data_IF_925357055835
#
_entry.id   IF_925357055835
#
_cell.length_a   1.000
_cell.length_b   1.000
_cell.length_c   1.000
_cell.angle_alpha   90.00
_cell.angle_beta   90.00
_cell.angle_gamma   90.00
#
_symmetry.space_group_name_H-M   'P 1'
#
loop_
_entity.id
_entity.type
_entity.pdbx_description
1 polymer ?
#
# COMPACT_ATOMS: atom_id res chain seq x y z
N UNK A 1 3.38 -18.74 5.75
CA UNK A 1 2.88 -19.98 5.27
C UNK A 1 2.48 -19.56 4.00
N UNK A 2 2.05 -18.38 3.20
CA UNK A 2 1.43 -18.03 1.62
C UNK A 2 1.93 -16.96 1.48
N UNK A 3 1.90 -16.38 0.20
CA UNK A 3 1.72 -15.04 -0.70
C UNK A 3 0.63 -14.82 -1.22
N UNK A 4 0.11 -13.73 -0.85
CA UNK A 4 -1.20 -13.15 -1.66
C UNK A 4 -1.07 -12.19 -1.94
N UNK A 5 -2.12 -11.20 -3.20
CA UNK A 5 -2.16 -10.19 -3.57
C UNK A 5 -3.19 -9.51 -3.22
N UNK A 6 -3.45 -8.25 -2.70
CA UNK A 6 -4.59 -7.24 -2.36
C UNK A 6 -5.36 -7.23 -3.97
N UNK A 7 -6.43 -7.47 -4.17
CA UNK A 7 -7.21 -7.65 -5.25
C UNK A 7 -7.76 -6.32 -5.87
N UNK A 8 -7.06 -6.03 -7.24
CA UNK A 8 -6.94 -7.09 -7.97
C UNK A 8 -5.12 -6.76 -8.45
N UNK A 9 -4.95 -5.36 -7.98
CA UNK A 9 -3.40 -4.48 -8.17
C UNK A 9 -2.10 -5.46 -7.62
N UNK A 10 -2.34 -6.08 -6.48
CA UNK A 10 -1.33 -7.03 -5.79
C UNK A 10 -1.27 -8.27 -6.41
N UNK A 11 -2.14 -8.39 -7.50
CA UNK A 11 -1.90 -10.09 -8.01
C UNK A 11 -1.03 -10.67 -9.14
N UNK A 12 -0.09 -9.73 -9.27
CA UNK A 12 0.77 -9.94 -10.61
C UNK A 12 1.83 -9.66 -9.55
N UNK A 13 2.03 -8.85 -9.05
CA UNK A 13 3.18 -8.53 -8.02
C UNK A 13 3.35 -10.21 -7.13
N UNK A 14 2.23 -10.43 -6.33
CA UNK A 14 1.85 -11.55 -5.50
C UNK A 14 2.54 -12.93 -6.24
N UNK A 15 2.28 -12.74 -7.64
CA UNK A 15 2.22 -14.18 -8.45
C UNK A 15 4.43 -14.24 -8.78
N UNK A 16 5.04 -13.32 -8.90
CA UNK A 16 5.98 -13.02 -9.39
C UNK A 16 6.64 -13.32 -8.39
N UNK A 17 6.44 -12.71 -6.97
CA UNK A 17 6.78 -12.78 -5.56
C UNK A 17 7.01 -14.65 -5.20
N UNK A 18 5.85 -15.00 -5.25
CA UNK A 18 5.60 -16.51 -5.21
C UNK A 18 6.51 -17.48 -5.53
N UNK A 19 6.74 -16.95 -7.33
CA UNK A 19 7.37 -18.01 -8.27
C UNK A 19 8.52 -17.51 -7.40
N UNK A 20 9.67 -16.63 -7.17
CA UNK A 20 10.73 -16.45 -6.54
C UNK A 20 10.91 -16.79 -5.48
N UNK A 21 10.15 -17.08 -4.74
CA UNK A 21 9.95 -16.96 -3.30
C UNK A 21 9.83 -19.08 -2.38
N UNK A 22 9.29 -19.54 -3.97
CA UNK A 22 8.63 -20.82 -3.81
C UNK A 22 7.55 -20.78 -2.56
N UNK A 23 7.29 -20.08 -2.53
CA UNK A 23 5.71 -19.64 -1.14
C UNK A 23 4.45 -19.70 -1.73
N UNK A 24 3.89 -20.58 -1.66
CA UNK A 24 2.53 -20.73 -2.27
C UNK A 24 1.36 -19.88 -2.30
N UNK A 25 1.01 -19.70 -3.56
CA UNK A 25 0.37 -18.28 -3.72
C UNK A 25 -1.38 -18.93 -3.34
N UNK A 26 -1.40 -17.95 -2.55
CA UNK A 26 -2.94 -18.70 -1.66
C UNK A 26 -4.13 -17.00 -2.13
N UNK A 27 -5.47 -16.92 -2.58
CA UNK A 27 -6.20 -16.02 -2.76
C UNK A 27 -7.23 -16.24 -1.61
N UNK A 28 -6.94 -15.25 -0.45
CA UNK A 28 -7.60 -15.28 0.75
C UNK A 28 -8.53 -14.25 0.26
N UNK A 29 -8.37 -13.10 -0.51
CA UNK A 29 -9.70 -12.14 -0.55
C UNK A 29 -10.55 -12.88 -1.79
N UNK A 30 -11.87 -13.14 -1.25
CA UNK A 30 -12.87 -12.66 -2.48
C UNK A 30 -13.13 -10.99 -2.42
N UNK A 31 -13.19 -10.76 -3.66
CA UNK A 31 -13.43 -9.34 -4.12
C UNK A 31 -15.06 -9.61 -4.52
N UNK A 32 -15.88 -8.85 -3.82
CA UNK A 32 -17.27 -8.47 -4.30
C UNK A 32 -17.48 -7.80 -4.54
N UNK A 33 -17.61 -7.55 -6.39
CA UNK A 33 -18.06 -6.57 -7.36
C UNK A 33 -19.54 -6.67 -7.93
N UNK A 34 -20.22 -5.81 -6.70
CA UNK A 34 -21.67 -5.88 -7.39
C UNK A 34 -21.80 -5.08 -8.81
N UNK A 35 -22.49 -5.74 -9.44
CA UNK A 35 -22.76 -4.91 -11.05
C UNK A 35 -23.72 -3.70 -10.87
N UNK A 36 -23.52 -3.10 -9.90
CA UNK A 36 -24.38 -1.85 -9.58
C UNK A 36 -23.45 -0.66 -10.17
N UNK A 37 -24.22 0.35 -10.98
CA UNK A 37 -23.84 1.46 -11.78
C UNK A 37 -23.38 2.52 -10.40
N UNK A 38 -21.83 2.68 -10.88
CA UNK A 38 -21.72 4.22 -9.87
C UNK A 38 -22.66 5.27 -9.28
N UNK A 39 -23.76 5.25 -10.25
CA UNK A 39 -24.85 6.00 -9.67
C UNK A 39 -25.96 5.87 -8.68
N UNK A 40 -25.55 4.45 -8.28
CA UNK A 40 -25.88 3.78 -6.77
C UNK A 40 -25.19 4.09 -5.34
N UNK A 41 -24.61 5.45 -5.30
CA UNK A 41 -23.67 5.08 -4.39
C UNK A 41 -24.88 5.51 -2.91
N UNK A 42 -25.03 4.59 -1.93
CA UNK A 42 -26.02 4.71 -0.86
C UNK A 42 -26.26 5.43 -0.21
N UNK A 43 -27.01 6.81 0.11
CA UNK A 43 -27.41 7.87 0.57
C UNK A 43 -26.77 7.96 2.44
N UNK A 44 -26.93 6.77 2.84
CA UNK A 44 -26.50 6.90 4.00
C UNK A 44 -25.06 6.13 4.55
N UNK A 45 -24.76 7.06 5.41
CA UNK A 45 -23.58 6.35 5.78
C UNK A 45 -22.86 4.87 6.21
N UNK A 46 -23.95 4.32 6.88
CA UNK A 46 -23.80 2.98 7.39
C UNK A 46 -24.16 2.09 6.04
N UNK A 47 -24.73 2.62 5.05
CA UNK A 47 -24.72 1.80 3.95
C UNK A 47 -23.76 1.57 3.01
N UNK A 48 -22.93 2.89 3.19
CA UNK A 48 -21.57 2.96 2.14
C UNK A 48 -20.48 2.22 3.04
N UNK A 49 -20.60 2.32 4.53
CA UNK A 49 -19.54 1.40 5.42
C UNK A 49 -19.54 0.14 4.99
N UNK A 50 -21.01 -0.22 4.94
CA UNK A 50 -21.31 -2.06 4.38
C UNK A 50 -20.34 -2.44 3.13
N UNK A 51 -20.98 -0.54 1.96
CA UNK A 51 -20.47 -1.29 0.75
C UNK A 51 -19.20 -1.58 0.67
N UNK A 52 -18.19 -0.49 1.49
CA UNK A 52 -16.46 -0.43 1.55
C UNK A 52 -15.82 -2.18 2.49
N UNK A 53 -17.45 -2.45 2.98
CA UNK A 53 -16.80 -3.66 3.84
C UNK A 53 -16.84 -5.08 2.99
N UNK A 54 -18.06 -5.06 2.07
CA UNK A 54 -18.12 -6.02 1.04
C UNK A 54 -17.04 -5.69 -0.35
N UNK A 55 -16.02 -4.90 -0.55
CA UNK A 55 -15.31 -5.36 -1.53
C UNK A 55 -14.31 -6.09 -1.51
N UNK A 56 -13.93 -6.20 -0.32
CA UNK A 56 -12.87 -6.99 -0.05
C UNK A 56 -13.01 -7.96 1.10
N UNK A 57 -13.42 -9.34 1.14
CA UNK A 57 -14.16 -10.30 1.99
C UNK A 57 -12.93 -11.11 2.28
N UNK A 58 -12.47 -11.22 3.15
CA UNK A 58 -11.49 -12.55 4.15
C UNK A 58 -12.10 -13.89 4.10
N UNK A 59 -11.55 -15.11 3.40
CA UNK A 59 -11.72 -16.49 4.27
C UNK A 59 -10.92 -16.89 5.23
N UNK A 60 -11.87 -17.12 6.10
CA UNK A 60 -11.43 -17.35 7.50
C UNK A 60 -10.36 -18.75 7.34
N UNK A 61 -10.63 -19.47 6.15
CA UNK A 61 -10.51 -20.77 6.09
C UNK A 61 -8.96 -21.04 5.67
N UNK A 62 -8.16 -20.05 5.22
CA UNK A 62 -7.35 -19.85 4.48
C UNK A 62 -6.28 -18.82 4.97
N UNK A 63 -6.46 -18.27 6.20
CA UNK A 63 -5.96 -17.28 7.04
C UNK A 63 -5.95 -17.60 8.48
N UNK A 64 -6.80 -18.27 8.88
CA UNK A 64 -7.02 -18.25 10.52
C UNK A 64 -5.54 -19.25 11.21
N UNK A 65 -5.03 -18.79 11.81
CA UNK A 65 -3.56 -19.13 12.40
C UNK A 65 -2.41 -19.02 11.64
N UNK A 66 -2.43 -18.13 10.62
CA UNK A 66 -1.05 -18.66 9.58
C UNK A 66 -0.37 -17.04 9.36
N UNK A 67 0.33 -17.13 8.90
CA UNK A 67 1.57 -15.75 8.53
C UNK A 67 1.15 -15.58 6.83
N UNK A 68 0.54 -14.47 6.49
CA UNK A 68 0.74 -14.38 5.31
C UNK A 68 1.46 -12.94 4.59
N UNK A 69 2.40 -13.14 3.83
CA UNK A 69 2.78 -11.61 3.08
C UNK A 69 1.81 -11.55 1.94
N UNK A 70 1.49 -10.42 1.80
CA UNK A 70 0.61 -9.14 1.23
C UNK A 70 1.34 -9.00 0.15
N UNK A 71 1.05 -8.88 -0.91
CA UNK A 71 1.77 -7.71 -2.01
C UNK A 71 0.19 -6.77 -2.54
N UNK A 72 0.99 -5.77 -2.61
CA UNK A 72 -0.21 -4.15 -3.45
C UNK A 72 1.45 -3.52 -4.28
N UNK A 73 0.65 -2.37 -4.91
CA UNK A 73 0.94 -1.90 -6.25
C UNK A 73 1.69 -1.04 -5.29
N UNK A 74 0.91 0.11 -4.39
CA UNK A 74 1.50 1.12 -3.25
C UNK A 74 0.08 1.40 -2.31
N UNK A 75 0.81 2.08 -1.71
CA UNK A 75 0.30 2.96 -0.23
C UNK A 75 0.15 4.35 -0.75
N UNK A 76 -1.26 4.92 -1.06
CA UNK A 76 -1.46 5.92 -1.22
C UNK A 76 -1.47 7.07 0.29
N UNK A 77 -3.03 6.67 0.77
CA UNK A 77 -3.52 7.23 1.95
C UNK A 77 -3.39 6.30 2.93
N UNK A 78 -3.15 4.53 2.98
CA UNK A 78 -3.13 3.56 3.48
C UNK A 78 -4.58 3.18 4.59
N UNK A 79 -5.90 4.27 4.13
CA UNK A 79 -6.79 3.93 5.61
C UNK A 79 -7.15 2.58 4.61
N UNK A 80 -7.65 2.64 3.83
CA UNK A 80 -8.43 1.10 3.02
C UNK A 80 -7.50 -0.21 4.03
N UNK A 81 -6.02 0.02 3.45
CA UNK A 81 -5.15 -0.92 3.71
C UNK A 81 -5.26 -1.33 5.28
N UNK A 82 -5.67 -0.38 6.37
CA UNK A 82 -5.25 -0.12 8.18
C UNK A 82 -7.05 -0.95 8.01
N UNK A 83 -7.94 -0.66 7.18
CA UNK A 83 -9.36 -1.59 7.53
C UNK A 83 -8.94 -2.79 7.23
N UNK A 84 -8.33 -3.25 6.09
CA UNK A 84 -8.44 -4.75 5.70
C UNK A 84 -7.43 -5.41 6.31
N UNK A 85 -6.40 -4.64 6.98
CA UNK A 85 -5.13 -5.32 7.83
C UNK A 85 -6.11 -5.85 9.06
N UNK A 86 -7.16 -4.88 10.08
CA UNK A 86 -8.13 -5.00 11.21
C UNK A 86 -8.82 -6.16 10.80
N UNK A 87 -9.18 -6.30 9.68
CA UNK A 87 -10.33 -7.59 9.53
C UNK A 87 -9.75 -9.08 9.36
N UNK A 88 -8.10 -8.65 8.40
CA UNK A 88 -7.49 -10.03 8.68
C UNK A 88 -7.19 -10.66 10.00
N UNK A 89 -6.76 -9.29 11.34
CA UNK A 89 -6.77 -9.51 12.57
C UNK A 89 -7.68 -10.52 12.94
N UNK A 90 -9.05 -10.03 12.73
CA UNK A 90 -10.38 -10.26 13.53
C UNK A 90 -10.59 -11.58 12.85
N UNK A 91 -10.32 -12.09 12.23
CA UNK A 91 -10.49 -13.28 11.42
C UNK A 91 -9.12 -14.43 11.99
N UNK A 92 -8.32 -13.90 12.92
CA UNK A 92 -7.43 -14.82 13.53
C UNK A 92 -6.30 -15.03 12.87
N UNK A 93 -5.26 -14.30 11.69
CA UNK A 93 -4.09 -14.41 11.10
C UNK A 93 -3.09 -14.17 12.33
N UNK A 94 -1.69 -15.12 12.12
CA UNK A 94 -1.08 -14.54 12.89
C UNK A 94 -0.16 -12.98 12.93
N UNK A 95 0.10 -12.65 11.51
CA UNK A 95 1.56 -12.17 10.66
C UNK A 95 0.60 -11.67 9.68
N UNK A 96 0.83 -10.02 9.41
CA UNK A 96 0.11 -10.03 8.35
C UNK A 96 1.86 -9.32 7.88
N UNK A 97 2.59 -9.55 6.89
CA UNK A 97 3.56 -9.26 6.23
C UNK A 97 3.46 -8.29 4.83
N UNK A 98 3.37 -7.16 5.04
CA UNK A 98 3.14 -6.25 3.73
C UNK A 98 5.01 -5.81 2.82
N UNK A 99 4.58 -5.96 1.40
CA UNK A 99 5.48 -6.03 0.28
C UNK A 99 4.45 -4.87 -0.68
N UNK A 100 5.28 -3.80 -1.09
CA UNK A 100 4.95 -2.57 -1.52
C UNK A 100 5.66 -2.79 -2.88
N UNK A 101 5.16 -2.90 -4.49
CA UNK A 101 5.85 -2.64 -5.39
C UNK A 101 6.68 -1.69 -5.97
N UNK A 102 6.35 -0.18 -5.51
CA UNK A 102 6.75 1.17 -5.37
C UNK A 102 7.45 1.45 -4.41
N UNK A 103 8.23 2.48 -4.18
CA UNK A 103 8.51 3.10 -3.26
C UNK A 103 8.06 4.14 -2.82
N UNK A 104 7.98 4.36 -1.23
CA UNK A 104 6.78 5.18 -0.75
C UNK A 104 6.62 6.45 -1.44
N UNK A 105 4.94 6.91 -1.87
CA UNK A 105 4.89 7.86 -2.06
C UNK A 105 5.29 8.80 -1.27
N UNK A 106 6.13 10.38 -1.30
CA UNK A 106 6.32 11.32 -1.02
C UNK A 106 5.75 12.56 -1.35
N UNK A 107 5.79 12.89 -2.80
CA UNK A 107 5.61 13.92 -3.25
C UNK A 107 3.90 14.10 -3.89
N UNK A 108 3.59 14.87 -4.04
CA UNK A 108 1.90 14.53 -4.45
C UNK A 108 1.75 14.86 -5.81
N UNK A 109 1.19 14.25 -7.17
CA UNK A 109 1.24 14.32 -8.30
C UNK A 109 0.43 14.98 -8.91
N UNK A 110 1.16 15.72 -9.53
CA UNK A 110 -0.14 16.80 -10.24
C UNK A 110 -1.19 16.42 -11.58
N UNK A 111 -0.59 15.05 -11.88
CA UNK A 111 -1.40 14.36 -12.98
C UNK A 111 -2.51 13.39 -12.85
N UNK A 112 -2.10 12.38 -11.45
CA UNK A 112 -2.42 11.65 -10.98
C UNK A 112 -3.70 12.00 -9.84
N UNK A 113 -4.76 12.41 -10.15
CA UNK A 113 -6.07 12.23 -9.11
C UNK A 113 -6.25 11.07 -7.97
N UNK A 114 -5.42 10.20 -7.75
CA UNK A 114 -5.47 9.96 -6.84
C UNK A 114 -4.51 9.98 -5.59
N UNK A 115 -3.47 10.72 -6.04
CA UNK A 115 -2.33 11.49 -4.92
C UNK A 115 -2.33 13.13 -5.14
N UNK A 116 -3.44 13.61 -6.08
CA UNK A 116 -3.53 14.71 -5.87
C UNK A 116 -4.80 15.09 -4.72
N UNK A 117 -3.78 14.80 -3.43
CA UNK A 117 -4.55 15.37 -2.35
C UNK A 117 -4.71 17.12 -2.38
N UNK A 118 -5.84 17.44 -1.63
CA UNK A 118 -5.57 18.58 -1.90
C UNK A 118 -5.31 19.08 -0.04
N UNK A 119 -4.86 18.71 0.90
CA UNK A 119 -3.99 18.51 1.96
C UNK A 119 -2.76 17.43 1.81
N UNK A 120 -1.68 17.89 1.80
CA UNK A 120 -0.31 16.90 1.79
C UNK A 120 -0.57 15.74 2.68
N UNK A 121 -0.94 16.23 3.67
CA UNK A 121 -1.30 15.39 5.52
C UNK A 121 -1.76 13.92 4.60
N UNK A 122 -2.54 13.85 3.69
CA UNK A 122 -3.41 12.89 3.09
C UNK A 122 -2.57 12.04 3.17
N UNK A 123 -1.02 11.41 2.27
CA UNK A 123 -0.36 10.62 1.91
C UNK A 123 -0.03 9.95 3.54
N UNK A 124 0.19 8.45 3.38
CA UNK A 124 0.70 7.99 4.33
C UNK A 124 1.66 8.18 5.12
N UNK A 125 2.64 8.51 3.61
CA UNK A 125 4.38 9.25 4.68
C UNK A 125 4.54 10.24 5.30
N UNK A 126 3.73 11.48 4.36
CA UNK A 126 3.16 12.81 4.85
C UNK A 126 2.87 13.07 6.34
N UNK A 127 1.52 11.56 6.61
CA UNK A 127 1.10 11.66 8.32
C UNK A 127 2.31 11.25 8.92
N UNK A 128 3.16 10.07 8.90
CA UNK A 128 3.97 9.53 9.45
C UNK A 128 5.30 10.60 10.15
N UNK A 129 5.51 10.93 8.94
CA UNK A 129 6.44 11.92 9.33
C UNK A 129 6.38 13.33 10.05
N UNK A 130 4.71 14.08 9.52
CA UNK A 130 4.37 14.75 10.70
C UNK A 130 4.44 14.55 12.32
N UNK A 131 3.91 13.06 12.39
CA UNK A 131 3.52 12.28 13.61
C UNK A 131 5.07 12.16 14.26
N UNK A 132 5.85 12.06 13.57
CA UNK A 132 7.46 11.70 13.89
C UNK A 132 8.09 13.15 14.65
N UNK A 133 7.93 14.11 13.83
CA UNK A 133 8.20 15.64 13.92
C UNK A 133 7.45 16.71 14.08
N UNK A 134 6.42 16.17 14.45
CA UNK A 134 5.70 17.22 14.95
C UNK A 134 5.27 18.69 14.16
N UNK A 135 5.81 18.76 12.36
CA UNK A 135 5.86 19.94 11.54
C UNK A 135 5.32 19.02 10.02
N UNK A 136 5.28 19.67 9.38
CA UNK A 136 4.80 19.34 8.49
C UNK A 136 6.52 19.91 7.10
N UNK A 137 6.99 20.74 7.65
CA UNK A 137 7.84 21.65 7.15
C UNK A 137 9.46 20.94 7.27
N UNK A 138 9.77 19.68 6.56
CA UNK A 138 10.62 19.27 6.99
C UNK A 138 11.55 19.12 5.62
N UNK A 139 12.94 18.46 5.17
CA UNK A 139 13.33 18.31 4.43
C UNK A 139 12.79 16.56 4.25
N UNK A 140 12.43 16.48 2.86
CA UNK A 140 11.99 15.64 2.66
C UNK A 140 13.19 14.44 1.50
N UNK A 141 13.82 14.91 1.00
CA UNK A 141 15.08 14.64 0.48
C UNK A 141 15.46 12.95 1.26
N UNK A 142 15.53 13.34 2.91
CA UNK A 142 16.29 12.05 3.76
C UNK A 142 15.38 10.98 4.00
N UNK A 143 14.06 11.31 3.09
CA UNK A 143 12.52 10.27 3.32
C UNK A 143 12.27 9.61 1.98
N UNK A 144 13.34 10.43 1.25
CA UNK A 144 13.25 9.42 -0.34
C UNK A 144 14.84 8.32 -0.27
N UNK A 145 15.45 8.50 0.62
CA UNK A 145 16.85 7.83 0.67
C UNK A 145 16.47 6.63 1.34
N UNK A 146 16.18 5.25 0.91
CA UNK A 146 15.88 3.98 1.83
C UNK A 146 17.18 3.31 2.74
N UNK A 147 18.49 3.97 2.80
CA UNK A 147 19.11 3.65 3.58
C UNK A 147 19.38 5.16 4.78
N UNK A 148 18.83 6.05 4.56
CA UNK A 148 18.67 6.84 5.44
C UNK A 148 17.88 6.47 7.19
N UNK A 149 18.18 7.15 8.09
CA UNK A 149 17.02 7.04 9.59
C UNK A 149 16.12 7.83 9.50
N UNK A 150 15.65 8.72 8.70
CA UNK A 150 14.69 9.24 8.67
C UNK A 150 13.53 8.43 7.75
N UNK A 151 13.95 8.07 6.73
CA UNK A 151 13.03 6.76 5.81
C UNK A 151 12.71 5.27 6.41
N UNK A 152 13.82 5.12 7.60
CA UNK A 152 13.43 3.35 7.81
C UNK A 152 12.51 3.87 9.01
N UNK A 153 12.70 4.97 9.90
CA UNK A 153 11.81 5.45 11.21
C UNK A 153 10.39 6.21 10.33
N UNK A 154 10.38 6.68 9.04
CA UNK A 154 8.97 6.96 8.63
C UNK A 154 8.46 5.64 8.18
N UNK A 155 8.86 4.62 7.54
CA UNK A 155 8.47 3.49 7.03
C UNK A 155 8.22 2.66 8.89
N UNK A 156 8.19 2.67 9.11
CA UNK A 156 8.41 1.96 10.98
C UNK A 156 7.35 2.73 11.47
N UNK A 157 6.69 4.04 10.76
CA UNK A 157 5.92 4.78 11.94
C UNK A 157 4.60 4.16 10.78
N UNK A 158 4.57 4.04 9.55
CA UNK A 158 3.27 3.93 8.94
C UNK A 158 2.99 2.45 8.80
N UNK A 159 4.40 1.51 8.82
CA UNK A 159 4.20 0.34 9.32
C UNK A 159 2.84 0.06 11.04
N UNK A 160 3.51 1.35 11.69
CA UNK A 160 2.39 1.00 12.97
C UNK A 160 1.29 0.75 12.94
N UNK A 161 1.10 2.48 12.21
CA UNK A 161 -0.26 3.28 11.87
C UNK A 161 -1.16 2.33 11.23
N UNK A 162 -0.99 1.39 10.18
CA UNK A 162 -1.43 -0.09 9.34
C UNK A 162 -1.44 -1.16 10.14
N UNK A 163 -0.91 -1.30 11.66
CA UNK A 163 -1.14 -2.50 12.11
C UNK A 163 -0.91 -3.83 11.93
N UNK A 164 0.91 -3.76 11.02
CA UNK A 164 1.63 -4.39 10.18
C UNK A 164 2.50 -5.29 11.08
N UNK A 165 2.82 -6.27 11.19
CA UNK A 165 3.81 -7.38 11.51
C UNK A 165 4.64 -6.72 10.70
N UNK A 166 5.02 -6.41 9.65
CA UNK A 166 6.56 -6.08 8.61
C UNK A 166 5.82 -5.15 7.52
N UNK A 167 6.82 -4.28 7.08
CA UNK A 167 6.23 -3.44 6.09
C UNK A 167 7.86 -3.02 5.11
N UNK A 168 8.19 -3.79 4.36
CA UNK A 168 8.56 -3.03 3.03
C UNK A 168 8.19 -2.71 1.56
N UNK A 169 8.96 -1.51 1.35
CA UNK A 169 8.61 -0.88 -0.16
C UNK A 169 9.97 -1.60 -1.02
N UNK A 170 9.82 -1.74 -2.18
CA UNK A 170 10.82 -1.85 -3.91
C UNK A 170 11.34 -0.57 -3.88
N UNK A 171 12.71 -0.48 -3.29
CA UNK A 171 13.64 0.53 -4.29
C UNK A 171 13.22 0.95 -5.54
N UNK A 172 13.93 2.14 -5.44
CA UNK A 172 13.40 2.96 -6.99
C UNK A 172 14.10 2.42 -7.94
N UNK A 173 15.62 2.20 -7.56
CA UNK A 173 16.51 1.79 -8.80
C UNK A 173 15.94 0.47 -9.31
N UNK A 174 15.88 -0.53 -8.40
CA UNK A 174 15.28 -2.32 -8.88
C UNK A 174 13.73 -1.79 -9.38
N UNK A 175 12.92 -0.85 -9.22
CA UNK A 175 11.97 -0.33 -10.14
C UNK A 175 12.53 -0.06 -11.04
N UNK A 176 13.02 1.25 -11.26
CA UNK A 176 13.53 1.27 -12.98
C UNK A 176 14.04 0.40 -13.69
N UNK A 177 14.76 -0.94 -13.19
CA UNK A 177 15.89 -2.19 -13.22
C UNK A 177 14.88 -2.73 -14.01
N UNK A 178 13.47 -2.96 -13.47
CA UNK A 178 12.13 -4.06 -13.90
C UNK A 178 11.63 -3.09 -14.56
N UNK A 179 11.30 -2.26 -14.36
CA UNK A 179 10.46 -1.76 -15.99
C UNK A 179 11.21 -2.01 -17.76
N UNK A 180 13.14 -1.81 -17.42
CA UNK A 180 13.67 -1.81 -18.40
C UNK A 180 13.30 -0.85 -19.19
N UNK A 181 13.08 0.34 -19.32
CA UNK A 181 13.23 1.83 -19.63
C UNK A 181 14.32 2.80 -19.25
N UNK A 182 15.12 3.42 -20.30
CA UNK A 182 15.74 4.39 -19.80
C UNK A 182 14.93 5.36 -18.75
N UNK A 183 16.16 5.85 -17.57
CA UNK A 183 15.38 6.66 -16.89
C UNK A 183 14.96 8.25 -17.21
N UNK A 184 15.41 8.78 -18.31
CA UNK A 184 14.98 9.70 -18.63
C UNK A 184 13.54 9.58 -19.72
N UNK A 185 12.81 8.15 -19.91
CA UNK A 185 11.72 8.42 -19.97
C UNK A 185 10.71 7.78 -18.80
N UNK A 186 10.94 7.67 -17.78
CA UNK A 186 10.28 7.29 -16.58
C UNK A 186 10.00 8.65 -15.54
N UNK A 187 8.81 9.00 -15.56
CA UNK A 187 8.51 10.00 -14.53
C UNK A 187 8.33 9.39 -13.09
N UNK A 188 9.14 9.94 -11.97
CA UNK A 188 9.90 9.43 -10.55
C UNK A 188 9.29 10.36 -9.62
N UNK A 189 8.59 11.25 -10.06
CA UNK A 189 8.68 12.96 -9.14
C UNK A 189 7.43 12.43 -7.94
N UNK A 190 6.68 11.66 -7.88
CA UNK A 190 6.31 10.86 -6.38
C UNK A 190 6.76 10.17 -5.66
N UNK A 191 8.35 9.80 -5.65
CA UNK A 191 8.50 9.18 -5.15
C UNK A 191 10.10 10.01 -4.83
N UNK A 192 10.85 10.69 -5.50
CA UNK A 192 12.14 11.66 -5.65
C UNK A 192 11.71 12.87 -5.71
N UNK A 193 10.98 13.70 -6.40
CA UNK A 193 10.79 14.90 -6.78
C UNK A 193 11.31 15.24 -8.14
N UNK A 194 12.31 14.22 -9.08
CA UNK A 194 12.38 14.61 -10.00
C UNK A 194 11.33 14.78 -11.03
N UNK A 195 11.12 15.92 -12.01
CA UNK A 195 10.39 16.06 -12.40
C UNK A 195 10.81 16.41 -14.25
N UNK A 196 10.06 15.55 -14.99
CA UNK A 196 10.42 15.72 -16.40
C UNK A 196 9.92 16.61 -17.30
N UNK A 197 9.11 17.49 -16.70
CA UNK A 197 8.33 18.47 -17.44
C UNK A 197 8.83 19.89 -17.08
#
# INVERSE_FOLDING_TARGET
DFVAGIPDSGVGHAMGYSNQRRIPLTRPYAKYTPTWPRSFMPQTQDKRDLVAKMKLIPNPALIKNKRGIFLDDSIVRGTQLKDNTRDLHSEGIKEVHMRIACPPLTYPCEFLNFSRSRKTLELATRTAISQLKGTEEVDLEKYSDPESEEYKAMVERIRKNLGLTSLKFQKLSDLEDAIGLPKEKLCTHCWDNSSHF
#
